data_IF_954314713973
#
_entry.id   IF_954314713973
#
_cell.length_a   1.000
_cell.length_b   1.000
_cell.length_c   1.000
_cell.angle_alpha   90.00
_cell.angle_beta   90.00
_cell.angle_gamma   90.00
#
_symmetry.space_group_name_H-M   'P 1'
#
loop_
_entity.id
_entity.type
_entity.pdbx_description
1 polymer ?
#
# COMPACT_ATOMS: atom_id res chain seq x y z
N UNK A 1 -13.84 -35.52 -19.90
CA UNK A 1 -13.64 -34.81 -18.95
C UNK A 1 -12.77 -34.55 -18.18
N UNK A 2 -11.86 -34.15 -17.96
CA UNK A 2 -10.73 -34.13 -16.79
C UNK A 2 -11.21 -34.37 -15.30
N UNK A 3 -11.06 -35.13 -14.67
CA UNK A 3 -11.45 -34.99 -12.93
C UNK A 3 -11.14 -33.83 -12.58
N UNK A 4 -11.92 -32.96 -11.85
CA UNK A 4 -11.55 -31.93 -10.89
C UNK A 4 -11.16 -32.10 -9.69
N UNK A 5 -11.19 -33.19 -9.33
CA UNK A 5 -10.37 -33.68 -7.84
C UNK A 5 -10.68 -35.28 -7.24
N UNK A 6 -10.66 -35.78 -6.17
CA UNK A 6 -10.79 -36.62 -5.67
C UNK A 6 -11.60 -36.76 -4.49
N UNK A 7 -12.08 -38.00 -4.05
CA UNK A 7 -12.92 -38.31 -3.00
C UNK A 7 -12.73 -39.74 -2.10
N UNK A 8 -11.40 -40.42 -2.37
CA UNK A 8 -11.07 -41.12 -2.06
C UNK A 8 -9.36 -41.39 -1.43
N UNK A 9 -9.63 -39.78 -1.23
CA UNK A 9 -7.91 -39.37 -0.79
C UNK A 9 -7.52 -39.13 0.73
N UNK A 10 -6.84 -39.19 1.51
CA UNK A 10 -6.42 -39.02 3.24
C UNK A 10 -7.16 -37.14 3.14
N UNK A 11 -7.83 -37.53 4.79
CA UNK A 11 -8.39 -36.16 5.29
C UNK A 11 -7.30 -35.17 5.66
N UNK A 12 -6.84 -34.01 5.07
CA UNK A 12 -6.09 -33.05 5.66
C UNK A 12 -5.55 -33.14 7.12
N UNK A 13 -4.55 -33.01 7.90
CA UNK A 13 -4.83 -32.80 9.54
C UNK A 13 -5.16 -31.27 9.30
N UNK A 14 -6.58 -31.39 10.78
CA UNK A 14 -7.27 -30.47 11.63
C UNK A 14 -8.09 -29.82 10.18
N UNK A 15 -8.58 -30.54 9.08
CA UNK A 15 -9.41 -30.33 8.11
C UNK A 15 -10.61 -30.88 8.03
N UNK A 16 -11.40 -30.35 7.56
CA UNK A 16 -12.73 -31.09 6.98
C UNK A 16 -12.85 -31.52 5.32
N UNK A 17 -11.59 -30.96 4.73
CA UNK A 17 -10.88 -31.40 3.52
C UNK A 17 -10.35 -32.67 3.35
N UNK A 18 -10.48 -33.22 2.36
CA UNK A 18 -9.42 -34.59 2.00
C UNK A 18 -8.18 -33.81 0.42
N UNK A 19 -7.35 -34.38 0.63
CA UNK A 19 -5.96 -34.16 -0.23
C UNK A 19 -7.04 -33.94 -1.63
N UNK A 20 -6.70 -32.54 -2.58
CA UNK A 20 -7.68 -32.51 -3.69
C UNK A 20 -9.32 -32.50 -3.80
N UNK A 21 -9.94 -32.47 -3.17
CA UNK A 21 -11.10 -32.92 -2.67
C UNK A 21 -12.19 -31.73 -3.37
N UNK A 22 -12.67 -32.33 -4.58
CA UNK A 22 -13.62 -31.58 -5.32
C UNK A 22 -14.83 -30.94 -4.89
N UNK A 23 -14.86 -30.83 -4.27
CA UNK A 23 -16.32 -30.29 -3.37
C UNK A 23 -15.70 -29.33 -2.49
N UNK A 24 -14.70 -28.99 -2.19
CA UNK A 24 -13.70 -27.63 -1.83
C UNK A 24 -14.53 -26.75 -2.63
N UNK A 25 -15.28 -25.66 -1.98
CA UNK A 25 -15.48 -24.07 -3.02
C UNK A 25 -14.16 -23.87 -3.40
N UNK A 26 -14.22 -23.14 -5.18
CA UNK A 26 -13.72 -22.63 -5.48
C UNK A 26 -13.46 -21.46 -5.38
N UNK A 27 -11.79 -21.08 -5.38
CA UNK A 27 -11.49 -19.37 -4.98
C UNK A 27 -12.23 -18.51 -5.65
N UNK A 28 -12.41 -17.43 -5.91
CA UNK A 28 -13.29 -16.79 -6.34
C UNK A 28 -12.34 -16.09 -7.09
N UNK A 29 -12.89 -15.99 -8.88
CA UNK A 29 -11.91 -15.49 -9.97
C UNK A 29 -11.63 -14.16 -9.87
N UNK A 30 -10.86 -13.12 -10.16
CA UNK A 30 -10.41 -12.30 -9.92
C UNK A 30 -9.81 -12.02 -11.33
N UNK A 31 -9.94 -10.93 -12.07
CA UNK A 31 -9.07 -10.46 -12.94
C UNK A 31 -8.16 -9.32 -12.74
N UNK A 32 -6.77 -9.81 -13.23
CA UNK A 32 -5.71 -9.11 -12.83
C UNK A 32 -5.81 -7.98 -14.02
N UNK A 33 -5.36 -6.94 -13.32
CA UNK A 33 -4.71 -5.37 -14.42
C UNK A 33 -3.79 -6.12 -15.14
N UNK A 34 -3.61 -5.68 -16.75
CA UNK A 34 -2.93 -5.79 -17.63
C UNK A 34 -1.54 -5.36 -17.32
N UNK A 35 -0.98 -4.92 -16.37
CA UNK A 35 0.04 -3.96 -16.12
C UNK A 35 0.05 -4.57 -14.78
N UNK A 36 1.70 -4.35 -14.42
CA UNK A 36 2.08 -4.87 -12.92
C UNK A 36 1.70 -3.72 -12.39
N UNK A 37 1.52 -3.49 -10.83
CA UNK A 37 0.77 -2.50 -10.15
C UNK A 37 -0.75 -1.98 -10.23
N UNK A 38 -1.35 -2.54 -11.63
CA UNK A 38 -2.50 -1.88 -11.56
C UNK A 38 -3.55 -2.93 -11.11
N UNK A 39 -4.25 -2.40 -10.71
CA UNK A 39 -5.51 -2.62 -9.58
C UNK A 39 -6.38 -3.31 -10.20
N UNK A 40 -6.49 -4.45 -9.65
CA UNK A 40 -7.39 -5.62 -10.08
C UNK A 40 -8.86 -5.51 -9.80
N UNK A 41 -9.72 -6.41 -10.16
CA UNK A 41 -10.95 -6.09 -10.74
C UNK A 41 -11.82 -6.22 -9.61
N UNK A 42 -11.54 -6.72 -8.39
CA UNK A 42 -11.92 -6.73 -6.94
C UNK A 42 -11.64 -5.52 -5.71
N UNK A 43 -10.38 -5.04 -6.47
CA UNK A 43 -9.93 -3.62 -5.39
C UNK A 43 -10.60 -2.48 -5.64
N UNK A 44 -10.45 -1.75 -4.41
CA UNK A 44 -11.45 -0.50 -4.19
C UNK A 44 -9.96 0.50 -4.38
N UNK A 45 -10.32 1.58 -5.60
CA UNK A 45 -9.96 2.36 -6.13
C UNK A 45 -9.87 3.40 -4.86
N UNK A 46 -8.57 3.90 -4.08
CA UNK A 46 -8.20 4.81 -2.96
C UNK A 46 -8.25 6.28 -4.12
N UNK A 47 -7.07 6.21 -5.04
CA UNK A 47 -6.89 7.14 -5.77
C UNK A 47 -7.12 6.82 -7.18
N UNK A 48 -7.32 7.24 -8.55
CA UNK A 48 -7.26 6.88 -9.40
C UNK A 48 -7.01 7.93 -10.67
N UNK A 49 -6.04 9.18 -9.89
CA UNK A 49 -5.74 9.78 -10.75
C UNK A 49 -7.04 11.42 -11.10
N UNK A 50 -8.15 11.21 -10.51
CA UNK A 50 -8.96 12.11 -10.83
C UNK A 50 -9.21 12.95 -9.99
N UNK A 51 -9.30 12.62 -8.35
CA UNK A 51 -10.08 13.34 -7.31
C UNK A 51 -9.75 13.14 -6.40
N UNK A 52 -10.20 13.65 -4.95
CA UNK A 52 -10.21 13.56 -3.71
C UNK A 52 -11.40 12.62 -3.23
N UNK A 53 -12.29 12.00 -3.81
CA UNK A 53 -13.80 12.10 -3.36
C UNK A 53 -13.49 10.58 -2.56
N UNK A 54 -12.60 9.92 -2.76
CA UNK A 54 -12.17 8.35 -1.81
C UNK A 54 -11.45 9.06 -0.55
N UNK A 55 -11.26 10.77 0.25
CA UNK A 55 -10.75 10.98 1.28
C UNK A 55 -11.64 12.36 1.64
N UNK A 56 -10.85 12.27 3.07
CA UNK A 56 -11.30 13.46 3.97
C UNK A 56 -9.80 13.99 4.85
N UNK A 57 -9.92 15.09 4.72
CA UNK A 57 -8.95 15.82 5.71
C UNK A 57 -9.52 15.99 6.88
N UNK A 58 -8.75 16.80 7.67
CA UNK A 58 -8.94 17.13 9.18
C UNK A 58 -10.12 17.57 9.63
N UNK A 59 -10.71 17.98 9.07
CA UNK A 59 -11.46 19.54 8.72
C UNK A 59 -12.34 19.54 7.81
N UNK A 60 -12.53 18.26 7.47
CA UNK A 60 -13.54 18.16 6.11
C UNK A 60 -12.82 17.92 4.65
N UNK A 61 -12.94 18.57 3.90
CA UNK A 61 -12.52 17.87 2.44
C UNK A 61 -11.24 18.01 2.79
N UNK A 62 -10.37 16.98 1.65
CA UNK A 62 -8.90 17.29 1.52
C UNK A 62 -8.78 18.03 0.77
N UNK A 63 -7.23 18.30 1.08
CA UNK A 63 -6.82 19.99 0.54
C UNK A 63 -5.06 19.45 -0.02
N UNK A 64 -5.16 18.04 -0.31
CA UNK A 64 -3.77 18.05 -1.19
C UNK A 64 -4.50 18.77 -2.61
N UNK A 65 -3.27 18.78 -3.35
CA UNK A 65 -3.30 19.23 -4.77
C UNK A 65 -3.52 17.55 -5.90
N UNK A 66 -4.52 17.33 -6.75
CA UNK A 66 -4.46 16.77 -7.76
C UNK A 66 -4.06 17.04 -9.15
N UNK A 67 -3.34 17.09 -9.42
CA UNK A 67 -2.62 17.31 -11.00
C UNK A 67 -1.85 16.02 -11.65
N UNK A 68 -2.04 16.40 -12.76
CA UNK A 68 -0.92 14.94 -14.13
C UNK A 68 -1.21 13.44 -13.09
N UNK A 69 -2.54 13.09 -12.96
CA UNK A 69 -2.46 11.74 -12.45
C UNK A 69 -2.21 11.42 -10.94
N UNK A 70 -1.41 12.21 -10.37
CA UNK A 70 -1.51 12.31 -8.64
C UNK A 70 -1.83 13.43 -7.49
N UNK A 71 -1.87 12.84 -6.38
CA UNK A 71 -2.10 13.88 -5.48
C UNK A 71 -0.42 14.00 -4.69
N UNK A 72 -0.75 15.73 -4.54
CA UNK A 72 0.52 15.68 -3.75
C UNK A 72 0.02 16.58 -2.69
N UNK A 73 1.12 16.23 -1.73
CA UNK A 73 0.80 17.45 -0.25
C UNK A 73 0.87 18.96 -0.04
N UNK A 74 -0.03 19.56 0.51
CA UNK A 74 0.07 20.64 0.18
C UNK A 74 0.13 21.04 1.46
N UNK A 75 1.64 22.27 1.82
CA UNK A 75 1.89 22.32 3.26
C UNK A 75 0.80 23.12 4.05
N UNK A 76 1.04 22.28 5.73
CA UNK A 76 -0.23 23.21 6.15
C UNK A 76 -1.77 22.95 6.06
N UNK A 77 -1.66 21.89 5.15
CA UNK A 77 -2.97 21.29 5.00
C UNK A 77 -3.42 19.85 5.88
N UNK A 78 -2.71 19.55 6.50
CA UNK A 78 -2.50 18.68 7.19
C UNK A 78 -2.84 16.87 6.82
N UNK A 79 -3.23 15.98 7.84
CA UNK A 79 -3.56 14.26 6.76
C UNK A 79 -4.59 14.35 5.80
N UNK A 80 -4.34 13.42 5.13
CA UNK A 80 -5.72 12.54 4.62
C UNK A 80 -5.80 11.27 5.03
N UNK A 81 -7.65 11.03 4.99
CA UNK A 81 -7.61 9.48 5.25
C UNK A 81 -8.94 9.18 4.69
N UNK A 82 -8.54 7.71 4.22
CA UNK A 82 -9.62 7.33 3.55
C UNK A 82 -11.14 7.07 4.18
N UNK A 83 -12.05 7.67 3.04
CA UNK A 83 -13.26 7.54 3.29
C UNK A 83 -14.15 6.07 3.64
N UNK A 84 -13.36 5.12 2.68
CA UNK A 84 -13.46 3.63 2.91
C UNK A 84 -12.86 3.24 4.17
N UNK A 85 -12.99 2.31 5.08
CA UNK A 85 -12.37 1.63 6.74
C UNK A 85 -12.25 0.42 6.02
N UNK A 86 -11.30 0.17 6.00
CA UNK A 86 -10.62 -1.31 6.16
C UNK A 86 -9.92 -1.95 6.90
N UNK A 87 -10.10 -3.56 7.59
CA UNK A 87 -9.31 -4.54 8.40
C UNK A 87 -8.18 -4.87 7.46
N UNK A 88 -8.26 -6.21 7.47
CA UNK A 88 -7.39 -7.24 6.51
C UNK A 88 -7.86 -6.63 5.26
N UNK A 89 -6.48 -6.75 4.14
CA UNK A 89 -6.21 -6.27 3.18
C UNK A 89 -4.96 -6.16 2.76
N UNK A 90 -5.00 -6.57 1.14
CA UNK A 90 -3.86 -6.12 0.55
C UNK A 90 -3.83 -4.42 -0.22
N UNK A 91 -2.95 -3.51 -0.15
CA UNK A 91 -2.53 -2.02 -0.37
C UNK A 91 -1.89 -2.13 -1.34
N UNK A 92 -1.61 -1.80 -2.69
CA UNK A 92 -0.54 -0.96 -3.70
C UNK A 92 -0.41 0.51 -3.17
N UNK A 93 0.58 0.97 -2.84
CA UNK A 93 0.64 2.22 -2.97
C UNK A 93 2.27 2.72 -3.68
N UNK A 94 1.67 3.79 -4.95
CA UNK A 94 2.56 4.86 -5.46
C UNK A 94 3.17 5.89 -4.70
N UNK A 95 4.86 6.31 -4.84
CA UNK A 95 4.75 7.45 -4.11
C UNK A 95 6.66 7.68 -4.51
N UNK A 96 6.36 9.05 -4.43
CA UNK A 96 7.51 9.95 -5.05
C UNK A 96 8.31 11.03 -3.85
N UNK A 97 9.42 11.37 -3.93
CA UNK A 97 9.85 12.23 -2.73
C UNK A 97 9.85 13.43 -3.20
N UNK A 98 9.68 14.58 -3.42
CA UNK A 98 10.11 16.49 -4.06
C UNK A 98 11.63 15.86 -4.70
N UNK A 99 11.68 16.25 -6.19
CA UNK A 99 12.90 16.32 -6.73
C UNK A 99 13.86 17.31 -6.21
N UNK A 100 13.75 18.45 -5.72
CA UNK A 100 14.56 19.16 -5.17
C UNK A 100 14.87 18.55 -3.92
N UNK A 101 15.52 18.15 -3.72
CA UNK A 101 15.78 17.52 -2.41
C UNK A 101 16.49 18.63 -1.75
N UNK A 102 15.79 18.47 -0.47
CA UNK A 102 16.12 19.76 1.20
C UNK A 102 15.60 19.23 2.26
N UNK A 103 16.68 19.59 3.25
CA UNK A 103 16.78 18.49 4.56
C UNK A 103 17.21 17.48 4.44
N UNK A 104 17.66 16.74 5.53
CA UNK A 104 18.55 16.13 6.28
C UNK A 104 17.37 15.16 7.33
N UNK A 105 18.31 13.47 7.24
CA UNK A 105 17.37 12.52 8.13
C UNK A 105 15.95 12.58 7.91
N UNK A 106 15.14 12.87 9.11
CA UNK A 106 13.82 12.98 8.93
C UNK A 106 12.91 14.62 8.41
N UNK A 107 13.68 15.38 8.13
CA UNK A 107 13.09 16.49 7.67
C UNK A 107 13.62 17.02 6.12
N UNK A 108 13.29 15.18 5.10
CA UNK A 108 13.89 15.28 3.81
C UNK A 108 12.61 14.65 2.97
N UNK A 109 11.41 15.23 2.73
CA UNK A 109 10.77 14.12 1.98
C UNK A 109 10.08 13.26 3.03
N UNK A 110 9.74 13.59 3.78
CA UNK A 110 8.73 13.12 4.51
C UNK A 110 7.21 13.09 4.99
N UNK A 111 6.72 11.51 5.11
CA UNK A 111 5.39 11.31 5.42
C UNK A 111 4.91 10.07 5.65
N UNK A 112 3.83 9.47 5.82
CA UNK A 112 3.37 8.18 6.04
C UNK A 112 2.10 7.81 5.53
N UNK A 113 2.15 6.23 5.59
CA UNK A 113 0.86 5.59 5.47
C UNK A 113 0.47 4.82 6.97
N UNK A 114 -0.49 5.52 7.38
CA UNK A 114 -1.07 4.93 8.62
C UNK A 114 -2.00 3.65 8.41
N UNK A 115 -1.28 2.74 8.57
CA UNK A 115 -2.74 1.24 8.62
C UNK A 115 -3.84 1.09 9.78
N UNK A 116 -4.90 1.70 8.98
CA UNK A 116 -6.39 1.53 10.38
C UNK A 116 -6.04 3.20 11.40
N UNK A 117 -5.28 3.80 10.75
CA UNK A 117 -4.51 5.02 11.21
C UNK A 117 -3.80 4.54 12.31
N UNK A 118 -3.15 3.65 12.92
CA UNK A 118 -2.68 3.70 13.88
C UNK A 118 -1.24 2.97 13.76
N UNK A 119 -0.64 2.45 12.43
CA UNK A 119 0.70 1.71 12.66
C UNK A 119 1.48 2.61 11.10
N UNK A 120 2.41 3.09 10.96
CA UNK A 120 2.73 3.76 9.94
C UNK A 120 4.12 3.03 9.76
N UNK A 121 3.66 2.92 8.07
CA UNK A 121 5.14 2.85 7.03
C UNK A 121 5.17 3.86 6.66
N UNK A 122 6.23 3.82 6.93
CA UNK A 122 7.63 5.07 7.05
C UNK A 122 7.47 5.45 5.13
N UNK A 123 7.34 6.82 5.20
CA UNK A 123 7.68 7.29 3.53
C UNK A 123 8.44 8.27 3.99
N UNK A 124 9.79 8.57 3.70
CA UNK A 124 10.92 9.08 3.50
C UNK A 124 11.50 8.81 2.20
N UNK A 125 12.34 10.49 2.13
CA UNK A 125 13.63 10.18 1.23
C UNK A 125 14.90 9.78 1.71
N UNK A 126 15.04 8.26 1.45
CA UNK A 126 15.71 7.60 1.96
C UNK A 126 16.96 7.13 0.84
N UNK A 127 17.04 7.90 0.12
CA UNK A 127 17.96 8.13 -1.07
C UNK A 127 19.32 8.73 -0.68
N UNK A 128 20.63 8.15 -0.52
CA UNK A 128 22.02 8.85 0.44
C UNK A 128 21.49 9.90 1.16
N UNK A 129 20.37 9.69 1.81
CA UNK A 129 19.98 10.64 3.16
C UNK A 129 19.87 9.58 4.42
N UNK A 130 21.03 9.24 5.67
CA UNK A 130 21.04 8.51 6.71
C UNK A 130 20.02 9.37 7.96
N UNK A 131 19.53 8.41 8.25
CA UNK A 131 18.40 8.52 9.80
C UNK A 131 18.62 7.50 10.57
N UNK A 132 18.02 7.27 11.79
CA UNK A 132 17.91 6.37 12.66
C UNK A 132 17.07 5.24 12.04
N UNK A 133 17.36 3.92 12.30
CA UNK A 133 17.27 2.59 11.48
C UNK A 133 15.48 2.22 11.29
N UNK A 134 15.06 2.20 12.32
CA UNK A 134 13.24 2.57 13.02
C UNK A 134 12.79 3.52 12.29
N UNK A 135 13.33 4.59 11.59
CA UNK A 135 12.45 5.38 11.04
C UNK A 135 12.69 5.88 9.37
N UNK A 136 13.83 4.86 8.91
CA UNK A 136 14.19 5.05 7.48
C UNK A 136 12.55 4.56 6.71
N UNK A 137 12.88 5.03 5.10
CA UNK A 137 11.59 4.25 4.40
C UNK A 137 11.40 2.85 4.65
N UNK A 138 9.84 2.76 4.41
CA UNK A 138 9.76 1.09 4.60
C UNK A 138 9.57 0.48 6.36
N UNK A 139 10.04 1.54 7.33
CA UNK A 139 10.19 0.74 8.60
C UNK A 139 8.68 0.94 8.90
N UNK A 140 8.56 -0.28 10.13
CA UNK A 140 7.18 0.07 10.63
C UNK A 140 7.70 1.24 11.99
N UNK A 141 7.53 2.25 11.64
CA UNK A 141 8.08 3.48 12.44
C UNK A 141 8.30 3.54 13.81
N UNK A 142 9.30 3.33 14.47
CA UNK A 142 9.42 3.13 15.60
C UNK A 142 9.57 1.53 16.56
N UNK A 143 9.41 0.87 15.40
CA UNK A 143 9.38 -0.27 16.29
C UNK A 143 10.26 -0.92 15.03
N UNK A 144 10.16 -1.86 14.25
CA UNK A 144 10.93 -2.55 13.39
C UNK A 144 11.46 -2.01 12.04
N UNK A 145 12.80 -1.30 11.62
CA UNK A 145 13.35 -1.51 10.47
C UNK A 145 13.11 -2.18 9.80
N UNK A 146 13.24 -1.76 7.96
CA UNK A 146 13.41 -2.59 6.67
C UNK A 146 14.73 -3.27 6.79
N UNK A 147 14.17 -4.45 6.59
CA UNK A 147 15.64 -5.47 6.38
C UNK A 147 16.33 -4.96 5.32
N UNK A 148 15.93 -4.34 4.39
CA UNK A 148 16.97 -3.19 2.53
C UNK A 148 16.73 -1.95 2.93
N UNK A 149 17.36 -0.52 2.43
CA UNK A 149 16.74 0.48 1.86
C UNK A 149 17.21 -0.04 0.18
N UNK A 150 15.52 0.04 -0.24
CA UNK A 150 15.73 -0.23 -1.49
C UNK A 150 15.18 0.92 -2.17
N UNK A 151 15.46 1.75 -1.48
CA UNK A 151 14.85 3.60 -2.00
C UNK A 151 15.71 3.84 -3.71
N UNK A 152 14.50 4.77 -4.33
CA UNK A 152 14.86 5.07 -5.40
C UNK A 152 15.15 6.75 -5.27
N UNK A 153 15.70 7.31 -6.40
CA UNK A 153 16.41 9.01 -6.51
C UNK A 153 15.27 10.00 -6.37
N UNK A 154 15.61 10.83 -5.62
CA UNK A 154 14.37 12.17 -5.68
C UNK A 154 13.36 12.22 -7.23
N UNK A 155 12.59 12.16 -7.03
CA UNK A 155 11.35 12.47 -8.03
C UNK A 155 11.07 10.95 -9.07
N UNK A 156 11.93 10.01 -9.00
CA UNK A 156 11.13 8.84 -9.43
C UNK A 156 10.49 8.03 -8.20
N UNK A 157 8.96 7.45 -9.33
CA UNK A 157 8.58 6.83 -8.35
C UNK A 157 8.74 5.65 -7.02
N UNK A 158 8.89 5.51 -6.34
CA UNK A 158 8.72 3.78 -5.42
C UNK A 158 7.12 3.44 -5.10
N UNK A 159 7.36 2.33 -5.31
CA UNK A 159 6.28 1.43 -4.87
C UNK A 159 6.14 0.52 -3.58
N UNK A 160 4.87 0.57 -2.83
CA UNK A 160 4.60 -0.10 -1.83
C UNK A 160 3.49 -1.31 -1.73
#
# INVERSE_FOLDING_TARGET
MAKLGYDDTPMLPDSQWQVHDYRRPQPTVVTPAAEAGARPSDAIALFDGSDLSGWTGKEGAAKWKVENGYMEVVPGTGDITSVARMGDCQMHLEFACPSVVKGESQGRGNSGVFMMGLYEIQVLDGYDNPTYADGITASIYGEFPPMVNACRKPGEWQTY
#
